data_IF_627552265228
#
_entry.id   IF_627552265228
#
_cell.length_a   1.000
_cell.length_b   1.000
_cell.length_c   1.000
_cell.angle_alpha   90.00
_cell.angle_beta   90.00
_cell.angle_gamma   90.00
#
_symmetry.space_group_name_H-M   'P 1'
#
loop_
_entity.id
_entity.type
_entity.pdbx_description
1 polymer ?
#
# COMPACT_ATOMS: atom_id res chain seq x y z
N UNK A 1 -25.93 -25.10 -29.23
CA UNK A 1 -24.93 -25.34 -30.06
C UNK A 1 -23.96 -24.95 -29.64
N UNK A 2 -22.95 -26.05 -29.07
CA UNK A 2 -21.60 -25.37 -28.38
C UNK A 2 -20.63 -24.74 -29.42
N UNK A 3 -19.92 -24.03 -29.45
CA UNK A 3 -19.05 -23.68 -31.00
C UNK A 3 -17.93 -24.62 -30.08
N UNK A 4 -17.30 -25.35 -31.44
CA UNK A 4 -16.29 -26.42 -31.10
C UNK A 4 -14.60 -25.56 -30.51
N UNK A 5 -14.39 -26.46 -29.43
CA UNK A 5 -13.37 -25.54 -28.63
C UNK A 5 -12.06 -25.68 -29.53
N UNK A 6 -11.40 -24.29 -30.26
CA UNK A 6 -10.66 -24.59 -31.22
C UNK A 6 -9.38 -24.80 -30.72
N UNK A 7 -8.51 -25.91 -30.19
CA UNK A 7 -7.10 -25.95 -29.95
C UNK A 7 -6.51 -25.08 -30.18
N UNK A 8 -5.31 -24.80 -29.68
CA UNK A 8 -3.67 -23.93 -29.95
C UNK A 8 -4.25 -22.36 -30.27
N UNK A 9 -5.51 -22.13 -29.37
CA UNK A 9 -6.14 -20.71 -29.37
C UNK A 9 -5.28 -20.15 -28.26
N UNK A 10 -4.37 -19.01 -28.34
CA UNK A 10 -4.30 -17.94 -27.06
C UNK A 10 -5.11 -17.44 -26.51
N UNK A 11 -5.12 -16.62 -25.34
CA UNK A 11 -5.96 -16.44 -25.13
C UNK A 11 -5.56 -15.84 -23.88
N UNK A 12 -5.87 -14.27 -23.19
CA UNK A 12 -5.46 -14.00 -21.91
C UNK A 12 -6.41 -12.70 -21.53
N UNK A 13 -5.89 -12.45 -20.44
CA UNK A 13 -6.50 -11.29 -19.63
C UNK A 13 -5.71 -10.51 -19.08
N UNK A 14 -5.86 -8.63 -18.97
CA UNK A 14 -4.99 -7.93 -18.26
C UNK A 14 -5.92 -7.14 -17.63
N UNK A 15 -5.33 -6.68 -16.06
CA UNK A 15 -5.66 -5.78 -15.45
C UNK A 15 -4.51 -5.34 -14.76
N UNK A 16 -5.33 -3.45 -14.36
CA UNK A 16 -3.99 -2.45 -14.06
C UNK A 16 -4.23 -2.69 -12.16
N UNK A 17 -3.20 -2.46 -11.51
CA UNK A 17 -3.64 -2.45 -10.22
C UNK A 17 -3.19 -1.24 -9.85
N UNK A 18 -2.65 -0.03 -10.07
CA UNK A 18 -1.97 0.98 -10.04
C UNK A 18 -1.50 2.05 -11.02
N UNK A 19 -2.23 2.22 -12.13
CA UNK A 19 -1.95 2.87 -13.43
C UNK A 19 -0.42 2.37 -14.00
N UNK A 20 0.41 1.66 -13.40
CA UNK A 20 2.04 1.48 -13.74
C UNK A 20 2.00 0.17 -13.49
N UNK A 21 1.42 -0.42 -12.65
CA UNK A 21 1.82 -2.37 -12.49
C UNK A 21 0.45 -2.80 -13.18
N UNK A 22 0.86 -4.20 -13.31
CA UNK A 22 0.04 -4.54 -14.41
C UNK A 22 -0.41 -5.95 -13.73
N UNK A 23 -1.29 -6.99 -13.78
CA UNK A 23 -1.36 -8.25 -13.29
C UNK A 23 -2.11 -8.96 -14.56
N UNK A 24 -1.79 -10.36 -14.96
CA UNK A 24 -3.15 -11.26 -15.46
C UNK A 24 -2.27 -12.74 -15.57
N UNK A 25 -2.77 -13.35 -16.92
CA UNK A 25 -3.03 -14.42 -17.24
C UNK A 25 -2.52 -14.52 -18.62
N UNK A 26 -2.07 -15.92 -19.42
CA UNK A 26 -2.21 -15.52 -20.80
C UNK A 26 -1.87 -17.81 -20.96
N UNK A 27 -2.75 -18.25 -21.51
CA UNK A 27 -3.14 -19.66 -21.97
C UNK A 27 -3.75 -20.20 -23.19
N UNK A 28 -2.69 -21.03 -23.61
CA UNK A 28 -3.15 -21.78 -25.41
C UNK A 28 -4.30 -23.00 -24.54
N UNK A 29 -5.14 -22.96 -25.46
CA UNK A 29 -6.49 -24.05 -25.56
C UNK A 29 -5.67 -25.53 -26.19
N UNK A 30 -5.79 -26.55 -24.93
CA UNK A 30 -5.23 -27.94 -25.37
C UNK A 30 -3.45 -27.81 -25.03
N UNK A 31 -2.58 -26.58 -24.26
CA UNK A 31 -1.48 -27.24 -23.66
C UNK A 31 -1.20 -26.60 -22.75
N UNK A 32 -0.47 -27.04 -21.86
CA UNK A 32 0.43 -26.66 -20.73
C UNK A 32 1.27 -25.32 -20.56
N UNK A 33 1.45 -25.38 -22.03
CA UNK A 33 3.10 -24.51 -22.53
C UNK A 33 3.21 -23.44 -21.68
N UNK A 34 3.98 -22.39 -21.31
CA UNK A 34 4.03 -21.58 -20.68
C UNK A 34 4.00 -20.39 -21.92
N UNK A 35 3.42 -19.34 -21.87
CA UNK A 35 2.99 -18.22 -23.18
C UNK A 35 4.03 -17.24 -22.21
N UNK A 36 4.62 -16.59 -23.50
CA UNK A 36 5.35 -15.06 -23.28
C UNK A 36 4.50 -14.39 -24.09
N UNK A 37 4.54 -13.30 -23.41
CA UNK A 37 3.55 -12.20 -23.34
C UNK A 37 4.59 -11.02 -23.89
N UNK A 38 4.65 -10.23 -25.09
CA UNK A 38 5.25 -8.77 -25.72
C UNK A 38 4.68 -7.76 -25.16
N UNK A 39 5.46 -6.74 -24.69
CA UNK A 39 4.97 -5.30 -23.58
C UNK A 39 5.27 -4.16 -24.92
N UNK A 40 4.44 -3.70 -25.32
CA UNK A 40 4.52 -2.71 -26.34
C UNK A 40 4.47 -1.50 -25.96
N UNK A 41 5.07 -0.56 -25.79
CA UNK A 41 5.15 0.91 -25.52
C UNK A 41 4.72 1.96 -26.84
N UNK A 42 3.88 2.64 -27.24
CA UNK A 42 3.32 3.17 -28.19
C UNK A 42 3.71 2.55 -29.58
N UNK A 43 3.22 1.21 -29.86
CA UNK A 43 3.58 0.18 -30.59
C UNK A 43 5.64 -0.27 -30.47
N UNK A 44 5.87 0.52 -29.77
CA UNK A 44 7.84 -0.28 -29.74
C UNK A 44 7.73 -1.20 -28.46
N UNK A 45 8.24 -2.37 -29.17
CA UNK A 45 8.88 -3.54 -28.04
C UNK A 45 9.34 -2.70 -26.82
N UNK A 46 9.22 -3.19 -26.01
CA UNK A 46 9.86 -3.13 -24.73
C UNK A 46 10.12 -3.70 -23.79
N UNK A 47 9.44 -4.92 -23.46
CA UNK A 47 9.94 -6.31 -23.17
C UNK A 47 9.08 -7.35 -23.41
N UNK A 48 9.76 -8.75 -22.96
CA UNK A 48 9.04 -10.21 -23.74
C UNK A 48 9.26 -10.50 -21.94
N UNK A 49 7.50 -11.23 -21.31
CA UNK A 49 7.99 -11.75 -19.93
C UNK A 49 6.95 -13.05 -20.14
N UNK A 50 7.44 -13.76 -18.96
CA UNK A 50 6.18 -15.06 -19.18
C UNK A 50 5.39 -15.07 -18.18
N UNK A 51 4.55 -15.54 -18.70
CA UNK A 51 3.35 -16.12 -17.65
C UNK A 51 3.57 -17.77 -17.07
N UNK A 52 4.20 -17.34 -15.84
CA UNK A 52 4.37 -18.70 -15.08
C UNK A 52 4.86 -18.67 -13.67
N UNK A 53 3.88 -17.30 -13.02
CA UNK A 53 2.97 -17.05 -11.63
C UNK A 53 1.96 -17.73 -11.69
N UNK A 54 2.11 -18.03 -10.04
CA UNK A 54 0.92 -18.06 -9.31
C UNK A 54 0.33 -17.10 -8.36
N UNK A 55 -0.48 -16.88 -9.26
CA UNK A 55 -1.50 -14.98 -8.26
C UNK A 55 -2.68 -15.95 -7.55
N UNK A 56 -2.83 -15.55 -6.86
CA UNK A 56 -3.87 -15.86 -5.75
C UNK A 56 -4.94 -15.41 -6.53
N UNK A 57 -5.47 -13.94 -6.40
CA UNK A 57 -6.02 -13.19 -6.98
C UNK A 57 -6.68 -13.44 -8.86
N UNK A 58 -5.51 -13.70 -9.23
CA UNK A 58 -5.62 -14.33 -10.81
C UNK A 58 -6.56 -15.83 -10.91
N UNK A 59 -5.99 -16.78 -9.93
CA UNK A 59 -6.48 -17.86 -9.45
C UNK A 59 -7.88 -17.76 -9.34
N UNK A 60 -8.48 -17.33 -8.27
CA UNK A 60 -9.45 -17.49 -7.65
C UNK A 60 -10.65 -16.76 -8.94
N UNK A 61 -10.40 -15.48 -9.58
CA UNK A 61 -10.97 -15.73 -10.88
C UNK A 61 -11.38 -16.05 -12.10
N UNK A 62 -10.21 -17.12 -12.66
CA UNK A 62 -10.19 -17.77 -13.48
C UNK A 62 -9.38 -18.93 -13.83
N UNK A 63 -8.89 -19.85 -12.34
CA UNK A 63 -8.65 -20.60 -12.37
C UNK A 63 -7.81 -21.14 -13.53
N UNK A 64 -6.33 -20.57 -13.36
CA UNK A 64 -5.26 -20.54 -14.26
C UNK A 64 -4.04 -21.29 -13.58
N UNK A 65 -4.35 -21.43 -12.33
CA UNK A 65 -3.00 -21.71 -11.85
C UNK A 65 -1.81 -21.17 -11.71
N UNK A 66 -0.56 -21.79 -12.82
CA UNK A 66 0.82 -21.21 -12.70
C UNK A 66 0.94 -20.10 -14.21
N UNK A 67 -0.49 -19.84 -14.60
CA UNK A 67 -0.53 -19.29 -16.11
C UNK A 67 -0.34 -17.26 -15.44
N UNK A 68 -0.28 -16.86 -15.01
CA UNK A 68 -0.76 -15.52 -14.42
C UNK A 68 0.84 -14.90 -14.70
N UNK A 69 0.73 -13.59 -14.81
CA UNK A 69 2.07 -12.60 -14.87
C UNK A 69 2.07 -11.86 -13.79
N UNK A 70 3.31 -11.01 -13.51
CA UNK A 70 3.17 -9.39 -13.18
C UNK A 70 4.02 -8.87 -13.74
N UNK A 71 3.21 -7.10 -13.89
CA UNK A 71 4.46 -6.29 -14.83
C UNK A 71 4.60 -5.08 -14.22
N UNK A 72 5.49 -4.35 -13.99
CA UNK A 72 5.76 -3.12 -13.33
C UNK A 72 6.20 -2.56 -14.69
N UNK A 73 5.56 -1.11 -14.89
CA UNK A 73 6.08 -0.53 -15.96
C UNK A 73 7.81 0.52 -15.35
N UNK A 74 8.64 0.33 -16.16
CA UNK A 74 10.08 0.82 -15.68
C UNK A 74 9.81 1.91 -15.64
N UNK A 75 10.19 2.49 -14.40
CA UNK A 75 10.59 4.12 -14.04
C UNK A 75 10.47 5.07 -15.03
N UNK A 76 11.41 5.12 -16.17
CA UNK A 76 12.10 5.71 -17.29
C UNK A 76 10.75 6.41 -17.89
N UNK A 77 10.02 5.30 -18.05
CA UNK A 77 8.37 5.84 -19.14
C UNK A 77 7.74 6.12 -18.29
N UNK A 78 7.35 6.36 -16.93
CA UNK A 78 6.80 7.10 -16.36
C UNK A 78 6.31 8.60 -16.11
N UNK A 79 5.14 9.33 -16.36
CA UNK A 79 5.03 10.47 -16.55
C UNK A 79 4.55 11.19 -17.66
N UNK A 80 4.81 10.09 -18.94
CA UNK A 80 4.62 10.44 -20.18
C UNK A 80 3.06 10.15 -20.56
N UNK A 81 2.22 10.27 -21.44
CA UNK A 81 1.03 9.90 -21.73
C UNK A 81 1.47 9.15 -22.60
N UNK A 82 0.96 7.77 -22.63
CA UNK A 82 1.77 6.51 -23.59
C UNK A 82 0.45 5.27 -23.92
N UNK A 83 0.40 4.84 -24.68
CA UNK A 83 -0.43 3.72 -24.94
C UNK A 83 0.63 2.27 -24.52
N UNK A 84 0.08 1.39 -23.38
CA UNK A 84 0.97 0.54 -23.43
C UNK A 84 -0.19 -0.77 -23.86
N UNK A 85 0.38 -1.86 -24.65
CA UNK A 85 0.48 -3.18 -25.02
C UNK A 85 0.45 -4.80 -24.59
N UNK A 86 -0.35 -5.88 -24.62
CA UNK A 86 0.06 -6.43 -23.86
C UNK A 86 -0.17 -7.40 -24.67
N UNK A 87 0.38 -8.26 -25.73
CA UNK A 87 0.49 -9.34 -26.72
C UNK A 87 0.96 -10.88 -26.48
N UNK A 88 0.10 -11.79 -27.36
CA UNK A 88 0.79 -13.14 -26.87
C UNK A 88 1.77 -13.24 -27.66
N UNK A 89 3.40 -13.19 -27.55
CA UNK A 89 4.29 -13.47 -28.49
C UNK A 89 4.51 -14.24 -29.18
N UNK A 90 3.70 -15.69 -29.31
CA UNK A 90 3.76 -16.53 -30.77
C UNK A 90 2.50 -15.72 -31.56
N UNK A 91 1.37 -15.48 -31.16
CA UNK A 91 0.51 -15.46 -32.27
C UNK A 91 -0.21 -13.71 -32.49
N UNK A 92 0.64 -13.37 -31.78
CA UNK A 92 0.36 -11.59 -31.79
C UNK A 92 -0.76 -10.88 -31.60
N UNK A 93 -1.79 -12.33 -30.45
CA UNK A 93 -2.96 -11.61 -30.57
C UNK A 93 -2.63 -10.76 -29.15
N UNK A 94 -3.46 -9.56 -29.36
CA UNK A 94 -3.81 -8.90 -27.81
C UNK A 94 -4.28 -9.44 -26.38
N UNK A 95 -3.85 -9.28 -25.36
CA UNK A 95 -4.93 -9.51 -24.21
C UNK A 95 -6.05 -9.21 -24.07
N UNK A 96 -7.41 -9.81 -23.46
CA UNK A 96 -8.49 -8.88 -23.53
C UNK A 96 -8.18 -7.44 -22.12
N UNK A 97 -8.41 -6.68 -22.25
CA UNK A 97 -7.93 -5.60 -21.46
C UNK A 97 -7.22 -4.67 -21.82
N UNK A 98 -6.42 -5.19 -22.57
CA UNK A 98 -5.23 -4.02 -23.15
C UNK A 98 -5.93 -3.80 -25.28
N UNK A 99 -5.25 -2.79 -25.33
CA UNK A 99 -4.47 -1.82 -24.66
C UNK A 99 -4.81 -1.17 -23.62
N UNK A 100 -4.02 -0.92 -22.84
CA UNK A 100 -3.89 0.69 -21.83
C UNK A 100 -3.57 1.67 -21.64
N UNK A 101 -3.78 3.03 -21.65
CA UNK A 101 -3.57 4.25 -21.87
C UNK A 101 -2.80 4.78 -20.29
N UNK A 102 -1.64 5.03 -20.66
CA UNK A 102 -0.72 5.29 -19.18
C UNK A 102 -1.17 7.21 -18.99
N UNK A 103 -1.47 7.36 -17.46
CA UNK A 103 -1.48 8.23 -17.39
C UNK A 103 -0.39 9.62 -17.09
N UNK A 104 -0.31 10.50 -17.41
CA UNK A 104 0.72 11.73 -17.46
C UNK A 104 0.72 12.41 -15.70
N UNK A 105 1.54 13.41 -15.80
CA UNK A 105 1.65 14.44 -14.62
C UNK A 105 0.75 15.03 -14.44
N UNK A 106 -0.16 15.32 -15.36
CA UNK A 106 -1.65 16.18 -15.08
C UNK A 106 -3.03 15.73 -14.99
N UNK A 107 -2.70 14.18 -14.76
CA UNK A 107 -3.56 13.25 -13.89
C UNK A 107 -3.67 13.85 -12.28
N UNK A 108 -4.68 13.81 -11.76
CA UNK A 108 -5.17 14.28 -10.31
C UNK A 108 -4.53 12.83 -9.37
N UNK A 109 -4.47 11.85 -9.98
CA UNK A 109 -3.83 10.22 -9.35
C UNK A 109 -2.28 9.91 -9.73
N UNK A 110 -1.59 10.77 -10.57
CA UNK A 110 -0.32 10.74 -10.91
C UNK A 110 0.48 10.75 -9.71
N UNK A 111 0.41 11.52 -8.91
CA UNK A 111 1.68 10.92 -7.49
C UNK A 111 0.97 10.09 -7.09
N UNK A 112 0.16 9.62 -6.66
CA UNK A 112 -0.25 8.81 -5.71
C UNK A 112 0.10 7.11 -6.21
N UNK A 113 -0.01 7.20 -7.73
CA UNK A 113 0.08 6.11 -8.54
C UNK A 113 2.05 5.98 -9.03
N UNK A 114 2.37 6.65 -8.69
CA UNK A 114 3.47 7.11 -8.91
C UNK A 114 4.43 6.33 -7.35
N UNK A 115 4.51 7.17 -6.30
CA UNK A 115 4.61 6.61 -4.93
C UNK A 115 4.33 5.30 -5.00
N UNK A 116 3.05 4.69 -5.57
CA UNK A 116 2.70 3.19 -4.76
C UNK A 116 3.51 2.18 -5.79
N UNK A 117 3.85 2.67 -7.33
CA UNK A 117 4.82 2.36 -7.63
C UNK A 117 6.17 1.72 -7.41
N UNK A 118 6.80 2.98 -6.67
CA UNK A 118 7.96 3.15 -6.09
C UNK A 118 7.62 2.30 -4.72
N UNK A 119 7.16 1.45 -4.49
CA UNK A 119 7.00 0.50 -3.41
C UNK A 119 7.14 -1.02 -4.20
N UNK A 120 7.32 -0.77 -5.38
CA UNK A 120 7.48 -2.14 -6.58
C UNK A 120 9.21 -2.26 -6.54
N UNK A 121 9.81 -1.15 -6.05
CA UNK A 121 11.65 -0.98 -6.29
C UNK A 121 12.09 -1.90 -5.06
N UNK A 122 13.34 -2.60 -5.02
CA UNK A 122 14.08 -2.60 -4.14
C UNK A 122 14.76 -1.51 -3.02
N UNK A 123 14.54 -1.53 -1.77
CA UNK A 123 14.91 -0.83 -0.74
C UNK A 123 16.70 -0.36 -0.76
N UNK A 124 17.73 -0.05 -0.99
CA UNK A 124 18.45 0.16 -0.23
C UNK A 124 18.58 -0.26 1.44
N UNK A 125 19.92 -1.52 2.37
CA UNK A 125 19.80 -1.16 3.14
C UNK A 125 20.06 -0.19 4.03
N UNK A 126 20.40 0.99 3.86
CA UNK A 126 20.60 2.13 4.62
C UNK A 126 18.80 2.64 4.35
N UNK A 127 18.33 2.50 3.57
CA UNK A 127 16.64 3.32 3.88
C UNK A 127 16.06 2.30 4.72
N UNK A 128 15.86 0.67 4.75
CA UNK A 128 15.21 0.53 5.54
C UNK A 128 15.66 0.32 7.31
N UNK A 129 17.21 0.79 6.97
CA UNK A 129 17.08 0.97 8.72
C UNK A 129 16.99 2.63 9.06
N UNK A 130 16.53 3.20 8.44
CA UNK A 130 16.19 4.86 8.65
C UNK A 130 14.90 5.11 9.27
N UNK A 131 14.98 6.31 9.83
CA UNK A 131 13.58 6.54 10.04
C UNK A 131 14.10 7.73 11.21
N UNK A 132 12.83 8.92 10.92
CA UNK A 132 12.91 9.97 11.96
C UNK A 132 12.24 9.77 13.52
N UNK A 133 13.34 10.07 14.41
CA UNK A 133 12.96 9.52 15.95
C UNK A 133 12.27 10.95 16.27
N UNK A 134 11.16 10.58 17.12
CA UNK A 134 9.70 11.34 17.59
C UNK A 134 8.74 12.01 16.87
N UNK A 135 8.67 11.73 15.61
CA UNK A 135 8.17 11.82 14.40
C UNK A 135 6.89 10.33 13.84
N UNK A 136 5.33 11.29 13.83
CA UNK A 136 4.43 10.47 13.77
C UNK A 136 3.74 11.49 12.98
N UNK A 137 3.51 10.15 11.69
CA UNK A 137 2.70 10.85 10.85
C UNK A 137 1.53 9.74 10.31
N UNK A 138 0.73 10.91 9.11
CA UNK A 138 -0.47 10.00 8.69
C UNK A 138 -0.73 10.37 7.30
N UNK A 139 -1.63 9.41 6.32
CA UNK A 139 -1.40 10.04 5.01
C UNK A 139 -2.73 11.28 4.91
N UNK A 140 -2.57 12.04 4.63
CA UNK A 140 -3.47 13.09 4.54
C UNK A 140 -4.57 12.71 2.65
N UNK A 141 -4.89 12.04 2.55
CA UNK A 141 -5.68 11.10 1.54
C UNK A 141 -6.66 12.20 1.46
N UNK A 142 -7.73 11.96 0.26
CA UNK A 142 -8.91 12.64 0.27
C UNK A 142 -9.81 11.67 1.28
N UNK A 143 -9.62 10.44 1.33
CA UNK A 143 -10.59 9.49 2.15
C UNK A 143 -10.69 10.24 3.85
N UNK A 144 -9.24 10.04 4.04
CA UNK A 144 -9.21 10.25 5.30
C UNK A 144 -9.10 11.74 5.79
N UNK A 145 -9.33 12.71 4.68
CA UNK A 145 -9.82 13.86 4.89
C UNK A 145 -11.20 14.23 4.96
N UNK A 146 -11.80 13.53 4.69
CA UNK A 146 -13.57 13.20 4.43
C UNK A 146 -14.65 12.35 5.83
N UNK A 147 -12.95 11.61 6.49
CA UNK A 147 -13.44 10.97 7.77
C UNK A 147 -13.58 11.47 8.97
N UNK A 148 -14.42 12.23 9.38
CA UNK A 148 -14.37 12.99 10.63
C UNK A 148 -13.99 12.31 11.93
N UNK A 149 -14.18 10.89 11.90
CA UNK A 149 -13.39 10.35 13.04
C UNK A 149 -12.02 10.50 12.83
N UNK A 150 -11.69 9.55 11.73
CA UNK A 150 -10.28 10.08 11.79
C UNK A 150 -9.74 11.02 12.28
N UNK A 151 -10.26 12.04 11.43
CA UNK A 151 -9.68 13.41 11.91
C UNK A 151 -9.50 14.22 13.07
N UNK A 152 -10.73 13.74 13.75
CA UNK A 152 -10.80 13.72 15.43
C UNK A 152 -9.81 13.24 15.73
N UNK A 153 -9.26 11.79 15.57
CA UNK A 153 -8.68 10.95 16.68
C UNK A 153 -6.79 11.54 16.37
N UNK A 154 -6.79 12.11 15.33
CA UNK A 154 -5.43 12.77 14.74
C UNK A 154 -5.44 13.88 15.64
N UNK A 155 -6.19 15.03 15.48
CA UNK A 155 -6.16 15.95 16.47
C UNK A 155 -5.87 15.71 17.75
N UNK A 156 -6.76 14.80 18.59
CA UNK A 156 -6.26 14.60 19.51
C UNK A 156 -5.65 13.78 19.95
N UNK A 157 -5.03 13.21 19.47
CA UNK A 157 -2.98 12.58 19.18
C UNK A 157 -2.35 13.60 19.42
N UNK A 158 -2.47 14.72 18.33
CA UNK A 158 -1.85 15.60 18.21
C UNK A 158 -1.74 16.77 19.04
N UNK A 159 -2.73 16.92 20.07
CA UNK A 159 -2.85 17.75 21.01
C UNK A 159 -1.94 17.16 22.40
N UNK A 160 -2.39 15.67 22.18
CA UNK A 160 -2.17 15.18 23.90
C UNK A 160 -0.75 14.45 23.59
N UNK A 161 0.22 14.42 22.89
CA UNK A 161 1.29 14.52 22.21
C UNK A 161 2.62 15.30 22.23
N UNK A 162 2.18 16.60 22.83
CA UNK A 162 3.19 17.84 22.26
C UNK A 162 3.92 17.79 22.24
N UNK A 163 5.49 16.31 22.66
CA UNK A 163 6.51 16.49 22.58
C UNK A 163 7.02 15.47 21.27
N UNK A 164 6.16 15.00 20.59
CA UNK A 164 6.10 14.59 19.11
C UNK A 164 5.82 15.64 17.95
N UNK A 165 6.64 15.77 17.06
CA UNK A 165 6.80 16.22 15.67
C UNK A 165 5.44 15.33 15.15
N UNK A 166 4.14 16.07 14.63
CA UNK A 166 3.64 15.30 13.77
C UNK A 166 3.52 15.59 11.87
N UNK A 167 3.86 15.04 11.05
CA UNK A 167 3.39 14.81 9.50
C UNK A 167 2.38 14.45 9.27
N UNK A 168 2.16 15.71 8.66
CA UNK A 168 0.71 15.25 7.23
C UNK A 168 1.54 14.92 5.79
N UNK A 169 1.36 13.90 5.50
CA UNK A 169 1.41 13.00 4.13
C UNK A 169 0.78 13.33 2.99
N UNK A 170 1.13 14.00 2.20
CA UNK A 170 0.52 14.60 1.17
C UNK A 170 0.92 14.06 -0.43
N UNK A 171 -0.22 13.72 -1.15
CA UNK A 171 0.47 13.45 -2.80
C UNK A 171 -0.11 14.92 -3.35
N UNK A 172 -1.04 15.56 -3.54
CA UNK A 172 -1.66 16.80 -4.24
C UNK A 172 -1.66 17.59 -3.39
N UNK A 173 -0.59 18.91 -3.82
CA UNK A 173 -1.20 20.23 -3.33
C UNK A 173 -2.16 21.04 -3.14
N UNK A 174 -3.10 20.59 -3.71
CA UNK A 174 -5.38 21.02 -3.69
C UNK A 174 -5.13 20.50 -2.45
N UNK A 175 -5.24 19.71 -1.75
CA UNK A 175 -5.41 19.16 -0.74
C UNK A 175 -4.96 19.83 0.45
N UNK A 176 -3.85 21.03 0.73
CA UNK A 176 -2.97 21.72 1.74
C UNK A 176 -3.79 22.11 2.32
N UNK A 177 -5.10 23.40 1.86
CA UNK A 177 -5.99 24.22 2.49
C UNK A 177 -6.97 23.54 2.85
N UNK A 178 -7.10 22.01 2.58
CA UNK A 178 -8.40 21.01 3.42
C UNK A 178 -7.42 20.78 4.81
N UNK A 179 -6.24 20.06 4.22
CA UNK A 179 -5.55 19.84 5.42
C UNK A 179 -5.52 20.90 6.75
N UNK A 180 -5.18 22.13 6.34
CA UNK A 180 -4.77 23.49 7.11
C UNK A 180 -5.71 23.62 7.98
N UNK A 181 -6.99 23.39 7.36
CA UNK A 181 -8.39 23.88 7.82
C UNK A 181 -8.96 23.08 9.21
N UNK A 182 -8.54 21.42 8.47
CA UNK A 182 -8.88 20.53 9.55
C UNK A 182 -7.53 20.49 10.68
N UNK A 183 -6.47 20.51 10.95
CA UNK A 183 -5.45 20.35 11.47
C UNK A 183 -4.55 21.31 11.52
N UNK A 184 -4.44 22.59 11.05
CA UNK A 184 -3.77 23.82 10.74
C UNK A 184 -4.11 24.42 12.35
N UNK A 185 -4.49 24.03 13.44
CA UNK A 185 -4.23 24.65 14.82
C UNK A 185 -3.33 24.07 16.22
N UNK A 186 -2.83 23.04 15.26
CA UNK A 186 -1.46 22.41 16.11
C UNK A 186 -0.13 22.80 15.35
N UNK A 187 0.41 23.42 16.08
CA UNK A 187 1.59 24.01 15.71
C UNK A 187 3.32 23.16 15.64
N UNK A 188 2.78 21.92 16.56
CA UNK A 188 3.99 20.32 15.79
C UNK A 188 3.70 19.55 14.95
N UNK A 189 2.72 20.40 14.25
CA UNK A 189 2.52 19.66 12.39
C UNK A 189 2.76 20.29 11.45
N UNK A 190 3.54 19.42 11.05
CA UNK A 190 4.41 20.24 9.33
C UNK A 190 3.80 19.20 8.19
N UNK A 191 3.49 19.83 7.35
CA UNK A 191 2.95 19.20 6.04
C UNK A 191 4.20 18.72 5.17
N UNK A 192 4.25 17.34 4.19
CA UNK A 192 5.21 17.08 4.04
C UNK A 192 4.85 16.25 2.67
N UNK A 193 5.46 16.95 1.50
CA UNK A 193 4.81 16.07 -0.53
C UNK A 193 5.28 14.97 -0.23
N UNK A 194 4.82 13.52 -0.39
CA UNK A 194 4.96 12.20 -0.78
C UNK A 194 5.46 12.19 -2.33
N UNK A 195 6.70 11.97 -2.52
CA UNK A 195 7.30 11.42 -4.17
C UNK A 195 7.43 10.40 -4.20
N UNK A 196 7.91 9.34 -2.89
CA UNK A 196 8.94 8.77 -2.95
C UNK A 196 8.93 7.63 -1.87
N UNK A 197 8.56 6.89 -1.40
CA UNK A 197 8.59 5.95 -0.64
C UNK A 197 10.02 6.31 0.56
N UNK A 198 11.01 6.85 0.10
CA UNK A 198 12.07 7.26 0.80
C UNK A 198 11.38 8.19 1.79
N UNK A 199 10.40 9.09 1.28
CA UNK A 199 10.02 10.00 2.18
C UNK A 199 9.31 9.99 3.19
N UNK A 200 8.94 8.70 3.34
CA UNK A 200 8.34 7.72 4.55
C UNK A 200 9.44 8.28 5.93
N UNK A 201 10.57 7.17 5.16
CA UNK A 201 11.72 6.79 6.16
C UNK A 201 12.14 8.21 6.80
N UNK A 202 12.90 8.92 6.11
CA UNK A 202 12.84 10.02 6.07
C UNK A 202 12.41 11.02 7.21
N UNK A 203 11.17 10.80 7.49
CA UNK A 203 10.33 11.73 7.94
C UNK A 203 9.62 11.19 8.68
N UNK A 204 9.25 9.59 9.28
CA UNK A 204 8.78 9.16 10.18
C UNK A 204 9.62 8.18 11.20
N UNK A 205 8.59 8.00 12.59
CA UNK A 205 9.07 6.46 13.05
C UNK A 205 8.09 5.90 12.86
N UNK A 206 6.51 6.42 12.93
CA UNK A 206 5.38 5.70 13.28
C UNK A 206 3.99 6.64 12.67
N UNK A 207 3.58 5.69 11.34
CA UNK A 207 2.79 6.36 10.40
C UNK A 207 1.39 5.23 11.08
N UNK A 208 0.36 6.57 11.60
CA UNK A 208 -0.66 6.37 11.62
C UNK A 208 -1.72 6.20 10.67
N UNK A 209 -2.56 5.21 10.51
CA UNK A 209 -3.59 5.15 9.73
C UNK A 209 -4.77 4.03 9.62
N UNK A 210 -5.49 4.30 8.36
CA UNK A 210 -6.69 3.63 8.84
C UNK A 210 -6.84 1.96 7.66
N UNK A 211 -5.77 1.58 8.09
CA UNK A 211 -4.95 0.31 7.23
C UNK A 211 -6.23 -0.85 6.64
N UNK A 212 -7.21 -0.41 6.84
CA UNK A 212 -8.70 -1.27 6.45
C UNK A 212 -9.50 -0.72 5.33
N UNK A 213 -9.65 0.54 5.06
CA UNK A 213 -10.07 1.20 4.08
C UNK A 213 -9.97 2.11 3.06
N UNK A 214 -8.19 2.41 2.78
CA UNK A 214 -7.16 2.55 1.85
C UNK A 214 -6.29 2.07 1.10
N UNK A 215 -6.91 2.13 -0.33
CA UNK A 215 -5.62 0.79 -0.73
C UNK A 215 -4.14 1.53 -0.16
N UNK A 216 -3.89 2.93 -0.48
CA UNK A 216 -2.51 3.21 -0.43
C UNK A 216 -1.94 2.55 0.91
N UNK A 217 -2.43 3.26 1.60
CA UNK A 217 -2.35 2.99 3.45
C UNK A 217 -2.42 1.37 4.00
N UNK A 218 -3.02 0.52 2.85
CA UNK A 218 -2.23 -0.63 3.44
C UNK A 218 -1.68 -1.36 2.89
N UNK A 219 -1.00 -0.51 1.14
CA UNK A 219 0.04 -1.45 0.53
C UNK A 219 1.09 -0.61 1.62
N UNK A 220 1.73 0.71 1.73
CA UNK A 220 2.39 1.04 2.61
C UNK A 220 2.56 0.19 3.74
N UNK A 221 1.45 0.07 4.59
CA UNK A 221 1.36 -0.55 6.29
C UNK A 221 2.03 -2.12 5.83
N UNK A 222 2.26 -2.64 4.20
CA UNK A 222 2.28 -3.72 4.29
C UNK A 222 4.17 -3.85 3.71
N UNK A 223 4.32 -2.34 2.86
CA UNK A 223 5.87 -2.77 2.34
C UNK A 223 6.63 -2.21 3.88
N UNK A 224 6.28 -1.13 4.64
CA UNK A 224 6.86 -0.89 5.53
C UNK A 224 7.14 -2.17 6.82
N UNK A 225 5.95 -2.86 7.28
CA UNK A 225 6.30 -4.32 7.54
C UNK A 225 7.11 -5.31 7.27
N UNK A 226 7.32 -4.90 5.88
CA UNK A 226 8.33 -6.49 5.47
C UNK A 226 9.76 -5.97 5.30
N UNK A 227 9.77 -4.58 5.24
CA UNK A 227 11.26 -4.11 4.64
C UNK A 227 12.00 -2.74 5.75
N UNK A 228 10.98 -2.77 6.78
CA UNK A 228 12.01 -1.49 8.13
C UNK A 228 12.06 -2.39 9.42
N UNK A 229 13.11 -2.28 9.73
CA UNK A 229 13.40 -2.17 11.11
C UNK A 229 12.83 -1.32 12.05
N UNK A 230 12.81 -0.32 11.75
CA UNK A 230 12.85 1.00 12.82
C UNK A 230 11.59 1.44 12.43
N UNK A 231 10.59 1.68 11.83
CA UNK A 231 9.71 2.33 11.48
C UNK A 231 7.95 1.35 11.36
N UNK A 232 7.33 2.25 12.49
CA UNK A 232 5.99 1.15 12.84
C UNK A 232 5.32 1.64 12.42
N UNK A 233 3.96 0.93 12.46
CA UNK A 233 2.47 1.11 11.66
C UNK A 233 1.39 1.05 12.61
N UNK A 234 0.90 1.94 13.05
CA UNK A 234 -0.49 2.06 13.95
C UNK A 234 -1.98 2.11 12.78
N UNK A 235 -2.68 0.90 13.14
CA UNK A 235 -3.92 1.09 12.85
C UNK A 235 -4.76 1.76 13.85
N UNK A 236 -5.46 2.90 13.24
CA UNK A 236 -6.11 3.55 13.68
C UNK A 236 -7.76 3.27 13.40
N UNK A 237 -7.89 1.86 13.45
CA UNK A 237 -9.15 0.96 12.55
C UNK A 237 -9.99 1.03 13.68
N UNK A 238 -11.37 1.57 13.47
CA UNK A 238 -12.74 1.66 14.52
C UNK A 238 -13.18 0.50 14.03
N UNK A 239 -13.20 -0.34 12.98
CA UNK A 239 -14.56 -1.06 12.43
C UNK A 239 -13.81 -2.50 13.22
N UNK A 240 -12.53 -2.78 13.44
CA UNK A 240 -12.30 -4.25 14.10
C UNK A 240 -12.65 -4.03 15.57
N UNK A 241 -12.56 -2.82 16.22
CA UNK A 241 -12.86 -2.73 17.21
C UNK A 241 -13.47 -1.31 17.83
N UNK A 242 -15.04 -1.55 18.11
CA UNK A 242 -16.39 -0.65 18.21
C UNK A 242 -16.23 -0.58 19.45
N UNK A 243 -15.11 -1.20 19.98
CA UNK A 243 -15.52 -0.51 21.50
C UNK A 243 -14.38 0.16 22.05
N UNK A 244 -13.22 0.75 20.96
CA UNK A 244 -12.21 1.63 21.41
C UNK A 244 -12.98 3.67 20.94
N UNK A 245 -12.55 3.74 21.72
CA UNK A 245 -13.13 5.72 21.47
C UNK A 245 -11.93 6.39 21.39
N UNK A 246 -12.53 7.73 20.89
CA UNK A 246 -10.86 8.61 20.57
C UNK A 246 -10.28 8.88 21.96
N UNK A 247 -11.15 9.17 23.20
CA UNK A 247 -10.88 9.42 24.49
C UNK A 247 -10.11 7.86 25.16
N UNK A 248 -10.67 6.62 24.98
CA UNK A 248 -9.94 5.53 25.30
C UNK A 248 -8.18 5.49 24.91
N UNK A 249 -8.43 6.15 23.15
CA UNK A 249 -7.21 5.39 22.80
C UNK A 249 -6.19 6.81 23.34
N UNK A 250 -6.75 8.18 23.71
CA UNK A 250 -5.84 8.83 23.97
C UNK A 250 -5.19 8.59 25.69
N UNK A 251 -6.57 8.14 26.69
CA UNK A 251 -5.82 7.24 27.81
C UNK A 251 -5.48 6.73 28.06
N UNK A 252 -5.01 5.71 26.84
CA UNK A 252 -4.73 4.26 26.58
C UNK A 252 -3.08 4.86 26.33
N UNK A 253 -2.60 6.05 25.30
CA UNK A 253 -1.31 5.90 24.94
C UNK A 253 -0.90 6.77 26.43
N UNK A 254 -1.51 7.96 26.83
CA UNK A 254 -0.93 8.23 28.51
C UNK A 254 -0.81 7.66 29.40
N UNK A 255 -1.85 6.40 29.81
CA UNK A 255 -1.96 5.55 31.59
C UNK A 255 -1.11 4.44 31.00
N UNK A 256 -0.55 3.68 29.94
CA UNK A 256 0.26 2.43 29.70
C UNK A 256 -0.65 1.19 29.27
N UNK A 257 -1.74 1.33 28.78
CA UNK A 257 -3.12 1.38 28.12
C UNK A 257 -3.26 -0.28 27.68
N UNK A 258 -3.37 -0.86 28.64
CA UNK A 258 -4.04 -2.17 28.81
C UNK A 258 -5.18 -2.67 27.69
N UNK A 259 -6.03 -1.83 27.76
CA UNK A 259 -7.29 -1.39 26.53
C UNK A 259 -6.46 -1.17 25.22
N UNK A 260 -6.16 -0.39 25.11
CA UNK A 260 -5.99 -0.23 23.82
C UNK A 260 -4.83 -1.31 22.90
N UNK A 261 -3.80 -1.85 23.81
CA UNK A 261 -3.17 -2.91 23.35
C UNK A 261 -3.86 -4.50 23.35
N UNK A 262 -4.99 -4.43 24.05
CA UNK A 262 -5.64 -5.74 24.06
C UNK A 262 -6.41 -5.54 22.54
N UNK A 263 -6.83 -4.40 21.77
CA UNK A 263 -7.29 -4.39 20.95
C UNK A 263 -5.83 -4.02 19.32
N UNK A 264 -4.85 -3.80 19.95
CA UNK A 264 -3.62 -3.89 19.17
C UNK A 264 -3.26 -5.19 19.24
N UNK A 265 -3.32 -6.41 19.83
CA UNK A 265 -2.81 -7.57 20.03
C UNK A 265 -3.58 -8.03 17.86
N UNK A 266 -4.09 -7.47 17.62
CA UNK A 266 -4.55 -7.86 15.72
C UNK A 266 -3.51 -7.71 15.03
N UNK A 267 -2.40 -6.64 15.55
CA UNK A 267 -0.87 -6.64 15.03
C UNK A 267 -0.17 -7.15 16.02
N UNK A 268 -0.36 -8.38 16.74
CA UNK A 268 0.67 -9.30 16.94
C UNK A 268 1.53 -8.58 18.14
N UNK A 269 1.04 -7.44 18.73
CA UNK A 269 1.58 -7.56 20.16
C UNK A 269 1.30 -8.35 21.19
N UNK A 270 2.13 -9.00 22.06
CA UNK A 270 1.74 -9.43 23.40
C UNK A 270 1.29 -8.75 24.40
N UNK A 271 0.46 -9.17 25.36
CA UNK A 271 0.80 -8.83 26.99
C UNK A 271 1.73 -8.31 27.54
N UNK A 272 2.64 -9.11 27.35
CA UNK A 272 4.34 -9.12 27.42
C UNK A 272 4.90 -7.91 27.33
N UNK A 273 4.51 -7.36 26.06
CA UNK A 273 5.36 -6.47 25.10
C UNK A 273 4.56 -5.06 25.94
N UNK A 274 3.56 -5.18 26.07
CA UNK A 274 2.46 -3.95 26.25
C UNK A 274 2.97 -4.00 28.23
N UNK A 275 3.00 -5.04 28.92
CA UNK A 275 3.98 -4.69 30.24
C UNK A 275 5.24 -4.73 30.09
N UNK A 276 6.28 -4.75 29.60
CA UNK A 276 7.23 -3.77 29.07
C UNK A 276 7.42 -2.67 28.82
N UNK A 277 6.94 -2.38 27.56
CA UNK A 277 6.78 -0.85 27.06
C UNK A 277 5.89 -0.41 27.12
N UNK A 278 4.61 -0.37 28.00
CA UNK A 278 3.06 0.22 27.91
C UNK A 278 3.59 1.73 28.36
N UNK A 279 4.55 1.92 28.49
CA UNK A 279 4.56 3.95 29.02
C UNK A 279 4.98 4.18 27.58
N UNK A 280 5.76 3.35 27.23
CA UNK A 280 6.22 4.27 25.54
C UNK A 280 5.70 3.78 24.53
N UNK A 281 4.64 4.24 23.82
CA UNK A 281 4.05 3.76 22.55
C UNK A 281 4.54 3.79 21.42
N UNK A 282 5.62 5.22 21.11
CA UNK A 282 6.72 4.69 19.77
C UNK A 282 7.37 3.68 20.16
N UNK A 283 7.83 3.84 21.25
CA UNK A 283 9.28 2.59 21.28
C UNK A 283 8.73 1.35 20.97
N UNK A 284 7.76 0.91 21.90
CA UNK A 284 6.87 -0.41 21.34
C UNK A 284 6.79 -0.49 19.77
N UNK A 285 5.83 0.30 19.19
CA UNK A 285 5.80 0.28 17.65
C UNK A 285 6.88 0.17 17.17
N UNK A 286 8.23 0.89 17.36
CA UNK A 286 9.59 0.69 16.88
C UNK A 286 10.35 -0.69 16.94
N UNK A 287 9.85 -1.85 17.79
CA UNK A 287 9.98 -2.76 18.56
C UNK A 287 9.89 -3.41 17.25
N UNK A 288 11.44 -4.55 16.97
CA UNK A 288 11.46 -5.15 15.90
C UNK A 288 10.90 -5.93 15.34
N UNK A 289 11.77 -6.47 14.58
CA UNK A 289 11.29 -8.10 13.54
C UNK A 289 10.40 -8.97 14.14
N UNK A 290 10.07 -9.40 15.48
CA UNK A 290 9.86 -10.30 15.93
C UNK A 290 8.02 -9.84 15.42
N UNK A 291 7.75 -9.05 16.33
CA UNK A 291 6.40 -8.22 16.35
C UNK A 291 6.06 -8.22 14.88
N UNK A 292 6.94 -7.84 14.30
CA UNK A 292 6.39 -7.29 12.58
C UNK A 292 5.94 -8.60 12.10
N UNK A 293 6.70 -9.77 12.46
CA UNK A 293 6.01 -11.04 11.42
C UNK A 293 4.83 -11.45 12.16
N UNK A 294 4.27 -11.33 12.91
CA UNK A 294 2.92 -11.25 13.97
C UNK A 294 2.05 -10.27 13.21
N UNK A 295 2.45 -9.16 13.21
CA UNK A 295 1.75 -7.75 12.47
C UNK A 295 1.31 -8.23 11.15
N UNK A 296 2.17 -8.89 10.16
CA UNK A 296 2.19 -9.02 8.79
C UNK A 296 1.33 -10.33 8.80
N UNK A 297 0.77 -11.02 9.44
CA UNK A 297 0.29 -12.56 9.84
C UNK A 297 -1.33 -11.66 9.62
N UNK A 298 -1.41 -10.89 10.73
CA UNK A 298 -2.62 -10.62 11.49
C UNK A 298 -3.07 -9.28 9.91
N UNK A 299 -2.19 -8.79 9.47
CA UNK A 299 -2.73 -7.89 8.12
C UNK A 299 -2.98 -8.59 7.10
N UNK A 300 -2.45 -9.99 6.83
CA UNK A 300 -2.46 -11.00 5.58
C UNK A 300 -4.06 -11.81 5.61
N UNK A 301 -4.17 -12.15 7.03
CA UNK A 301 -5.82 -12.47 7.33
C UNK A 301 -6.70 -12.11 7.11
N UNK A 302 -6.74 -10.18 7.26
CA UNK A 302 -7.59 -9.43 7.31
C UNK A 302 -7.88 -9.51 5.94
N UNK A 303 -6.72 -9.20 4.96
CA UNK A 303 -6.64 -9.43 3.50
C UNK A 303 -7.77 -10.52 2.83
N UNK A 304 -7.22 -11.90 3.95
CA UNK A 304 -7.89 -13.11 3.29
C UNK A 304 -9.90 -13.27 3.59
N UNK A 305 -10.10 -12.08 4.37
CA UNK A 305 -11.60 -12.42 4.56
C UNK A 305 -12.24 -11.45 3.50
N UNK A 306 -11.57 -10.43 3.13
CA UNK A 306 -12.34 -9.55 2.07
C UNK A 306 -12.94 -10.09 0.98
#
# INVERSE_FOLDING_TARGET
MTRPIQLDKTYGVLHTENYFSFLGFAKKTGSDETQKIDVFLDDKLIDTIEANEFIQKIDDMYDVESKAFTYNLPTQYIGKKAIISFKNHDSGEELLNSPYTLIDKTHEKFNEAKFLHSLTEPLSEELKNMYKPNCVGFLATKDNLEDEEFVEYVNEIIKDFPEYDFRALYFDKNSIKEIKNKFGKNSNLELIELKDIKDIFINLQVLLGNFSKNKVEISLAHFIILNSDNLACISLNLHLNKSITIKQFSESIRNHYHNFFENIELFGYTKKDIEIYGKDLIKIMTQNAIDRYNIKIEIDMQSSIR
#
